data_IF_258303253676
#
_entry.id   IF_258303253676
#
_cell.length_a   1.000
_cell.length_b   1.000
_cell.length_c   1.000
_cell.angle_alpha   90.00
_cell.angle_beta   90.00
_cell.angle_gamma   90.00
#
_symmetry.space_group_name_H-M   'P 1'
#
loop_
_entity.id
_entity.type
_entity.pdbx_description
1 polymer ?
#
# COMPACT_ATOMS: atom_id res chain seq x y z
N UNK A 1 28.59 12.99 27.21
CA UNK A 1 28.00 14.64 26.38
C UNK A 1 27.30 13.96 25.41
N UNK A 2 25.85 13.92 25.73
CA UNK A 2 24.80 12.93 24.32
C UNK A 2 24.78 13.66 23.64
N UNK A 3 25.71 13.56 22.31
CA UNK A 3 25.53 14.47 20.77
C UNK A 3 23.71 14.34 20.35
N UNK A 4 23.07 13.58 20.64
CA UNK A 4 21.43 13.40 20.09
C UNK A 4 20.50 14.53 20.66
N UNK A 5 20.99 14.43 22.09
CA UNK A 5 20.04 15.55 22.88
C UNK A 5 20.12 16.57 22.79
N UNK A 6 21.59 17.08 22.79
CA UNK A 6 21.85 18.43 22.13
C UNK A 6 20.93 18.86 20.69
N UNK A 7 21.31 18.25 19.77
CA UNK A 7 21.01 18.42 18.34
C UNK A 7 19.47 18.43 18.23
N UNK A 8 18.89 17.64 19.64
CA UNK A 8 17.53 17.76 19.45
C UNK A 8 16.52 19.17 20.42
N UNK A 9 17.81 19.52 21.19
CA UNK A 9 17.65 20.63 21.73
C UNK A 9 17.32 22.10 21.07
N UNK A 10 18.43 22.05 20.59
CA UNK A 10 18.89 23.34 19.04
C UNK A 10 17.83 22.93 18.23
N UNK A 11 17.08 21.84 17.81
CA UNK A 11 16.33 22.14 16.71
C UNK A 11 14.85 22.53 17.45
N UNK A 12 14.52 22.46 18.55
CA UNK A 12 13.46 22.50 19.23
C UNK A 12 13.53 24.48 19.75
N UNK A 13 14.71 25.11 19.49
CA UNK A 13 15.06 26.53 19.64
C UNK A 13 14.81 26.79 18.49
N UNK A 14 14.94 26.24 17.56
CA UNK A 14 15.20 26.92 16.07
C UNK A 14 13.55 27.01 16.04
N UNK A 15 13.28 25.60 15.75
CA UNK A 15 11.59 25.59 15.82
C UNK A 15 10.78 27.41 16.48
N UNK A 16 11.38 27.22 17.66
CA UNK A 16 10.53 28.01 18.22
C UNK A 16 10.67 29.35 17.90
N UNK A 17 11.76 29.56 17.91
CA UNK A 17 12.07 31.05 17.06
C UNK A 17 11.94 31.31 15.56
N UNK A 18 11.98 30.51 14.63
CA UNK A 18 11.00 30.46 13.46
C UNK A 18 9.25 30.80 13.63
N UNK A 19 9.20 30.31 14.59
CA UNK A 19 7.21 29.99 14.89
C UNK A 19 6.97 31.65 15.60
N UNK A 20 7.71 32.12 16.10
CA UNK A 20 7.54 33.91 16.48
C UNK A 20 7.71 34.64 15.22
N UNK A 21 8.49 34.39 14.65
CA UNK A 21 8.85 35.47 13.31
C UNK A 21 8.23 35.56 11.80
N UNK A 22 7.42 33.47 12.01
CA UNK A 22 7.00 33.70 10.76
C UNK A 22 5.57 33.62 10.97
N UNK A 23 5.29 33.50 12.51
CA UNK A 23 3.51 33.49 12.46
C UNK A 23 3.04 31.98 11.96
N UNK A 24 4.03 30.89 11.30
CA UNK A 24 3.35 29.71 11.17
C UNK A 24 3.93 28.35 12.16
N UNK A 25 3.51 27.79 12.72
CA UNK A 25 3.57 27.01 13.01
C UNK A 25 4.26 26.09 12.47
N UNK A 26 5.31 25.80 12.60
CA UNK A 26 6.83 24.87 12.81
C UNK A 26 6.86 23.64 13.46
N UNK A 27 5.39 23.44 14.11
CA UNK A 27 5.36 21.58 14.85
C UNK A 27 5.43 20.85 13.38
N UNK A 28 6.72 20.20 13.89
CA UNK A 28 6.50 18.84 13.16
C UNK A 28 5.83 18.71 12.67
N UNK A 29 5.36 17.98 11.55
CA UNK A 29 3.88 17.13 11.09
C UNK A 29 4.42 15.62 11.45
N UNK A 30 3.58 14.88 12.47
CA UNK A 30 3.80 13.81 12.78
C UNK A 30 4.17 12.98 11.22
N UNK A 31 5.13 12.33 11.58
CA UNK A 31 5.14 11.49 10.11
C UNK A 31 3.63 11.06 9.80
N UNK A 32 3.69 10.44 8.54
CA UNK A 32 2.51 10.62 7.74
C UNK A 32 2.08 8.54 8.64
N UNK A 33 1.07 8.31 8.71
CA UNK A 33 0.84 6.96 9.31
C UNK A 33 0.94 6.50 8.32
N UNK A 34 1.59 5.08 8.32
CA UNK A 34 2.56 3.81 7.29
C UNK A 34 1.51 2.48 7.56
N UNK A 35 1.28 1.69 6.77
CA UNK A 35 0.89 0.45 6.56
C UNK A 35 1.20 -0.69 5.76
N UNK A 36 1.92 -1.84 6.16
CA UNK A 36 2.61 -2.32 5.39
C UNK A 36 1.79 -3.92 5.30
N UNK A 37 1.52 -3.93 3.77
CA UNK A 37 1.22 -5.33 3.11
C UNK A 37 1.84 -5.96 3.05
N UNK A 38 2.05 -7.18 3.18
CA UNK A 38 2.78 -8.69 2.69
C UNK A 38 2.09 -8.90 2.07
N UNK A 39 2.49 -9.47 0.81
CA UNK A 39 1.94 -10.30 -0.59
C UNK A 39 2.77 -11.36 -1.00
N UNK A 40 2.89 -12.61 -1.46
CA UNK A 40 3.65 -13.33 -1.94
C UNK A 40 2.90 -13.81 -2.89
N UNK A 41 4.08 -14.12 -4.27
CA UNK A 41 4.10 -14.93 -5.31
C UNK A 41 5.40 -15.96 -5.61
N UNK A 42 4.97 -16.95 -6.77
CA UNK A 42 6.09 -18.01 -7.08
C UNK A 42 7.17 -16.99 -6.90
N UNK A 43 8.49 -18.02 -6.77
CA UNK A 43 10.14 -17.61 -6.52
C UNK A 43 10.39 -17.25 -8.47
N UNK A 44 10.06 -17.77 -9.23
CA UNK A 44 10.03 -17.72 -10.83
C UNK A 44 9.53 -16.65 -11.35
N UNK A 45 9.20 -15.41 -10.64
CA UNK A 45 9.23 -14.06 -11.32
C UNK A 45 9.42 -13.00 -10.55
N UNK A 46 9.49 -11.89 -10.88
CA UNK A 46 9.79 -10.69 -9.63
C UNK A 46 8.34 -9.77 -9.28
N UNK A 47 8.67 -9.68 -8.40
CA UNK A 47 7.30 -9.25 -7.79
C UNK A 47 6.73 -7.34 -7.89
N UNK A 48 8.35 -7.08 -7.75
CA UNK A 48 8.27 -5.27 -8.14
C UNK A 48 7.37 -4.92 -9.33
N UNK A 49 8.16 -5.33 -10.55
CA UNK A 49 7.33 -4.50 -11.61
C UNK A 49 5.43 -4.96 -11.62
N UNK A 50 5.07 -5.43 -11.14
CA UNK A 50 3.62 -6.13 -11.35
C UNK A 50 3.01 -5.40 -9.77
N UNK A 51 3.57 -5.07 -8.92
CA UNK A 51 3.53 -4.48 -7.75
C UNK A 51 2.96 -2.91 -7.78
N UNK A 52 4.53 -2.28 -8.63
CA UNK A 52 4.26 -0.40 -9.20
C UNK A 52 3.30 -0.44 -10.31
N UNK A 53 3.36 -1.65 -11.10
CA UNK A 53 2.07 -1.17 -12.44
C UNK A 53 0.66 -1.48 -11.24
N UNK A 54 0.43 -2.23 -10.38
CA UNK A 54 -0.93 -1.99 -9.93
C UNK A 54 -1.13 -1.04 -9.24
N UNK A 55 -0.01 -0.19 -8.83
CA UNK A 55 -0.41 0.66 -7.50
C UNK A 55 -0.36 2.23 -8.28
N UNK A 56 0.96 1.71 -8.73
CA UNK A 56 1.01 3.75 -9.49
C UNK A 56 0.43 4.29 -10.57
N UNK A 57 0.09 3.16 -10.93
CA UNK A 57 -1.30 3.55 -12.17
C UNK A 57 -2.76 4.25 -11.32
N UNK A 58 -2.75 3.79 -10.38
CA UNK A 58 -4.14 4.54 -9.00
C UNK A 58 -3.94 5.66 -8.16
N UNK A 59 -2.43 6.30 -8.52
CA UNK A 59 -2.15 7.09 -7.64
C UNK A 59 -1.88 6.88 -6.12
N UNK A 60 -1.27 6.03 -5.87
CA UNK A 60 -0.81 5.08 -4.70
C UNK A 60 0.29 5.15 -4.48
N UNK A 61 0.93 6.03 -3.70
CA UNK A 61 2.96 6.15 -3.63
C UNK A 61 3.25 4.93 -2.67
N UNK A 62 4.12 4.16 -3.31
CA UNK A 62 5.24 3.41 -2.29
C UNK A 62 5.97 4.13 -1.48
N UNK A 63 5.90 3.93 -0.43
CA UNK A 63 7.32 4.61 0.40
C UNK A 63 8.16 3.86 0.66
N UNK A 64 8.20 2.48 0.72
CA UNK A 64 9.49 1.64 0.76
C UNK A 64 8.78 0.54 0.10
N UNK A 65 9.64 -0.56 -0.67
CA UNK A 65 9.76 -2.07 -0.84
C UNK A 65 10.75 -2.27 -0.60
N UNK A 66 10.29 -3.93 -0.05
CA UNK A 66 11.16 -5.09 0.25
C UNK A 66 10.70 -6.44 -0.40
N UNK A 67 12.20 -7.32 -0.70
CA UNK A 67 11.59 -8.62 -1.16
C UNK A 67 12.44 -9.71 -0.77
N UNK A 68 12.30 -9.58 0.94
CA UNK A 68 13.98 -9.91 1.56
C UNK A 68 13.28 -11.71 2.10
N UNK A 69 12.02 -12.22 1.97
CA UNK A 69 11.73 -13.37 2.68
C UNK A 69 11.31 -14.11 1.45
N UNK A 70 11.93 -15.31 1.59
CA UNK A 70 11.29 -16.32 0.67
C UNK A 70 11.12 -17.37 1.59
N UNK A 71 9.88 -17.85 1.65
CA UNK A 71 9.31 -18.84 2.82
C UNK A 71 9.33 -20.53 1.30
N UNK A 72 9.57 -21.74 2.55
CA UNK A 72 9.84 -22.81 1.83
C UNK A 72 8.97 -23.46 3.18
N UNK A 73 7.85 -24.15 2.35
CA UNK A 73 6.73 -24.95 3.32
C UNK A 73 6.92 -24.09 4.60
N UNK A 74 6.24 -23.20 4.68
CA UNK A 74 6.22 -22.32 6.01
C UNK A 74 7.62 -21.76 7.04
N UNK A 75 9.00 -21.67 6.61
CA UNK A 75 10.04 -20.85 7.19
C UNK A 75 10.09 -20.77 6.46
N UNK A 76 11.04 -19.59 6.69
CA UNK A 76 11.69 -18.54 5.99
C UNK A 76 13.23 -18.46 5.84
N UNK A 77 13.52 -18.60 4.59
CA UNK A 77 14.97 -19.06 4.20
C UNK A 77 15.40 -17.66 3.61
N UNK A 78 16.92 -17.68 3.59
CA UNK A 78 17.22 -16.75 2.70
C UNK A 78 17.60 -17.27 1.42
N UNK A 79 17.83 -16.28 0.19
CA UNK A 79 17.37 -16.43 -1.25
C UNK A 79 18.54 -17.66 -1.99
N UNK A 80 19.50 -17.82 -1.08
CA UNK A 80 20.55 -18.75 -1.64
C UNK A 80 20.37 -20.45 -0.76
N UNK A 81 19.44 -20.48 0.21
CA UNK A 81 18.73 -21.52 0.77
C UNK A 81 17.42 -21.83 0.27
N UNK A 82 16.72 -21.02 -0.03
CA UNK A 82 15.75 -21.10 -1.12
C UNK A 82 15.78 -21.87 -2.39
N UNK A 83 17.29 -21.39 -3.32
CA UNK A 83 17.15 -21.94 -4.46
C UNK A 83 17.51 -23.58 -4.27
N UNK A 84 17.82 -24.08 -2.97
CA UNK A 84 17.64 -25.71 -2.94
C UNK A 84 16.45 -26.57 -3.03
N UNK A 85 15.66 -26.02 -1.94
CA UNK A 85 14.30 -26.36 -1.98
C UNK A 85 12.95 -25.60 -2.71
N UNK A 86 13.42 -26.14 -4.00
CA UNK A 86 12.94 -25.27 -4.49
C UNK A 86 10.69 -25.52 -5.25
N UNK A 87 10.32 -26.47 -4.83
CA UNK A 87 9.39 -27.45 -4.75
C UNK A 87 8.39 -26.50 -3.42
N UNK A 88 7.56 -25.69 -3.80
CA UNK A 88 6.70 -24.49 -3.14
C UNK A 88 7.36 -23.65 -2.79
N UNK A 89 8.47 -22.93 -2.95
CA UNK A 89 9.40 -21.71 -2.26
C UNK A 89 8.11 -20.37 -2.95
N UNK A 90 8.19 -19.54 -2.25
CA UNK A 90 7.31 -17.86 -2.66
C UNK A 90 8.04 -16.84 -1.97
N UNK A 91 8.20 -15.94 -2.89
CA UNK A 91 8.56 -14.91 -2.42
C UNK A 91 7.78 -13.95 -1.90
N UNK A 92 7.73 -13.07 -0.53
CA UNK A 92 7.14 -12.66 0.13
C UNK A 92 7.20 -10.77 -0.17
N UNK A 93 7.11 -10.15 -0.19
CA UNK A 93 6.95 -8.86 -0.89
C UNK A 93 6.80 -7.60 0.14
N UNK A 94 7.23 -6.88 0.66
CA UNK A 94 6.72 -6.26 1.76
C UNK A 94 6.71 -4.53 1.10
N UNK A 95 4.90 -4.24 0.99
CA UNK A 95 5.15 -2.58 0.31
C UNK A 95 4.43 -1.97 1.40
N UNK A 96 5.23 -0.75 1.97
CA UNK A 96 4.73 0.09 2.70
C UNK A 96 3.93 1.04 1.95
N UNK A 97 2.75 1.86 2.33
CA UNK A 97 1.61 2.68 1.32
C UNK A 97 1.38 3.64 2.84
N UNK A 98 0.95 4.51 2.69
CA UNK A 98 0.07 5.61 3.60
C UNK A 98 -1.25 4.65 3.67
N UNK A 99 -1.29 4.94 5.20
CA UNK A 99 -2.77 4.14 5.87
C UNK A 99 -3.89 4.55 5.19
N UNK A 100 -3.40 5.55 4.68
CA UNK A 100 -5.38 6.36 4.11
C UNK A 100 -5.24 5.68 2.70
N UNK A 101 -4.58 5.04 2.16
CA UNK A 101 -4.23 3.96 0.65
C UNK A 101 -4.44 2.70 1.05
N UNK A 102 -4.25 2.37 1.97
CA UNK A 102 -3.74 0.73 2.19
C UNK A 102 -4.93 -0.05 1.96
N UNK A 103 -6.14 0.32 2.84
CA UNK A 103 -7.16 -0.60 1.91
C UNK A 103 -7.79 -0.95 0.10
N UNK A 104 -7.41 0.27 -0.40
CA UNK A 104 -7.31 0.62 -2.22
C UNK A 104 -5.86 -0.41 -2.48
N UNK A 105 -4.76 -0.09 -2.08
CA UNK A 105 -4.02 -1.25 -1.95
C UNK A 105 -4.03 -2.21 -2.17
N UNK A 106 -4.13 -2.47 -1.03
CA UNK A 106 -4.58 -4.10 -0.55
C UNK A 106 -5.81 -5.29 -1.75
N UNK A 107 -6.40 -4.05 -1.89
CA UNK A 107 -7.64 -4.38 -3.06
C UNK A 107 -6.99 -4.16 -4.75
N UNK A 108 -6.33 -3.32 -5.09
CA UNK A 108 -5.75 -3.93 -6.45
C UNK A 108 -4.72 -4.64 -6.47
N UNK A 109 -3.76 -4.79 -5.14
CA UNK A 109 -3.22 -6.24 -5.19
C UNK A 109 -3.77 -7.22 -5.58
N UNK A 110 -4.80 -7.55 -4.72
CA UNK A 110 -5.47 -8.79 -5.03
C UNK A 110 -6.13 -9.15 -6.09
N UNK A 111 -6.76 -8.29 -7.25
CA UNK A 111 -7.38 -7.30 -8.51
C UNK A 111 -5.77 -8.41 -9.11
N UNK A 112 -4.89 -8.18 -9.40
CA UNK A 112 -4.20 -8.24 -10.68
C UNK A 112 -4.04 -10.01 -10.28
N UNK A 113 -4.47 -10.90 -9.39
CA UNK A 113 -4.29 -12.56 -9.25
C UNK A 113 -3.07 -12.53 -9.22
N UNK A 114 -2.25 -11.64 -9.27
CA UNK A 114 -0.97 -12.39 -9.10
C UNK A 114 -0.04 -12.66 -7.87
N UNK A 115 -0.55 -12.22 -7.26
CA UNK A 115 -0.46 -11.95 -5.24
C UNK A 115 -1.81 -13.02 -4.73
N UNK A 116 -0.73 -13.64 -3.72
CA UNK A 116 -1.33 -14.31 -2.40
C UNK A 116 -1.47 -12.79 -1.30
N UNK A 117 -2.40 -12.62 -0.51
CA UNK A 117 -2.17 -11.54 0.82
C UNK A 117 -1.37 -12.30 1.82
N UNK A 118 -0.45 -12.44 2.47
CA UNK A 118 -0.36 -13.26 3.52
C UNK A 118 -0.02 -12.09 4.99
N UNK A 119 -0.69 -10.79 5.07
CA UNK A 119 -0.74 -9.68 5.88
C UNK A 119 -2.28 -10.34 6.26
N UNK A 120 -3.06 -10.01 7.67
CA UNK A 120 -4.03 -9.81 8.14
C UNK A 120 -4.63 -9.07 6.84
N UNK A 121 -5.86 -9.15 6.54
CA UNK A 121 -6.50 -8.27 5.51
C UNK A 121 -6.58 -7.30 5.78
N UNK A 122 -6.56 -5.76 5.94
CA UNK A 122 -6.74 -4.72 6.24
C UNK A 122 -8.00 -4.37 6.40
N UNK A 123 -8.91 -5.12 5.17
CA UNK A 123 -10.62 -4.81 5.01
C UNK A 123 -10.84 -6.33 4.28
N UNK A 124 -11.71 -6.98 5.37
CA UNK A 124 -11.83 -8.23 5.22
C UNK A 124 -12.96 -8.71 3.77
N UNK A 125 -13.29 -7.92 3.36
CA UNK A 125 -14.32 -7.54 2.39
C UNK A 125 -13.38 -7.15 0.80
N UNK A 126 -12.30 -7.36 1.04
CA UNK A 126 -11.31 -6.83 -0.01
C UNK A 126 -11.27 -8.29 -0.87
N UNK A 127 -10.99 -9.46 -0.03
CA UNK A 127 -10.70 -10.62 -0.77
C UNK A 127 -11.78 -10.91 -1.40
N UNK A 128 -13.15 -10.81 -0.86
CA UNK A 128 -14.34 -11.42 -1.41
C UNK A 128 -14.84 -10.27 -2.87
N UNK A 129 -14.73 -8.58 -2.67
CA UNK A 129 -14.82 -8.52 -3.83
C UNK A 129 -13.56 -8.66 -5.07
N UNK A 130 -12.67 -8.69 -5.09
CA UNK A 130 -11.76 -8.89 -5.42
C UNK A 130 -11.96 -10.11 -6.32
N UNK A 131 -12.40 -10.87 -6.11
CA UNK A 131 -12.59 -12.40 -6.13
C UNK A 131 -14.12 -12.72 -7.36
N UNK A 132 -14.91 -11.22 -6.91
CA UNK A 132 -15.87 -10.80 -7.93
C UNK A 132 -15.58 -10.24 -8.80
N UNK A 133 -14.99 -9.55 -9.12
CA UNK A 133 -14.22 -9.13 -10.25
C UNK A 133 -13.33 -9.60 -11.27
N UNK A 134 -13.29 -9.19 -12.23
CA UNK A 134 -12.60 -9.78 -13.89
C UNK A 134 -11.53 -8.50 -13.69
N UNK A 135 -10.03 -8.73 -13.97
CA UNK A 135 -9.22 -7.57 -14.46
C UNK A 135 -8.98 -6.78 -13.04
N UNK A 136 -7.93 -5.79 -13.92
CA UNK A 136 -7.88 -4.58 -13.10
C UNK A 136 -9.14 -3.36 -13.36
N UNK A 137 -9.39 -2.49 -12.27
CA UNK A 137 -10.52 -1.77 -12.58
C UNK A 137 -9.89 -0.22 -13.13
N UNK A 138 -10.28 0.69 -14.14
CA UNK A 138 -9.68 1.48 -14.93
C UNK A 138 -9.17 2.71 -14.39
N UNK A 139 -8.01 2.90 -14.54
CA UNK A 139 -7.77 3.90 -13.77
C UNK A 139 -8.04 5.30 -14.17
N UNK A 140 -7.67 6.10 -13.10
CA UNK A 140 -8.05 7.90 -12.95
C UNK A 140 -7.37 8.73 -13.92
N UNK A 141 -6.56 8.34 -14.37
CA UNK A 141 -5.49 9.15 -15.59
C UNK A 141 -5.77 8.66 -16.76
N UNK A 142 -6.43 7.99 -17.51
CA UNK A 142 -6.63 7.28 -18.85
C UNK A 142 -7.72 8.22 -19.28
N UNK A 143 -8.19 8.94 -18.36
CA UNK A 143 -10.04 9.24 -18.54
C UNK A 143 -10.06 10.91 -19.45
N UNK A 144 -8.79 11.79 -18.33
CA UNK A 144 -8.61 13.43 -18.34
C UNK A 144 -10.07 14.02 -17.76
N UNK A 145 -10.89 13.16 -17.07
CA UNK A 145 -11.99 13.54 -16.16
C UNK A 145 -11.89 12.70 -14.92
N UNK A 146 -12.45 13.53 -13.82
CA UNK A 146 -12.70 12.42 -12.30
C UNK A 146 -14.25 12.11 -13.00
N UNK A 147 -14.43 10.94 -13.45
CA UNK A 147 -15.35 10.08 -13.57
C UNK A 147 -15.27 9.98 -12.21
N UNK A 148 -16.35 10.20 -11.51
CA UNK A 148 -16.98 8.90 -10.28
C UNK A 148 -17.06 7.46 -10.85
N UNK A 149 -16.73 6.33 -10.25
CA UNK A 149 -16.40 5.19 -10.49
C UNK A 149 -18.03 4.83 -10.26
N UNK A 150 -17.72 3.90 -11.63
CA UNK A 150 -19.15 3.23 -11.81
C UNK A 150 -19.09 1.80 -12.49
N UNK A 151 -19.80 1.26 -11.87
CA UNK A 151 -19.84 -0.21 -11.77
C UNK A 151 -20.59 -0.41 -13.70
N UNK A 152 -19.52 -1.29 -14.21
CA UNK A 152 -19.85 -2.00 -15.74
C UNK A 152 -21.63 -2.49 -15.01
N UNK A 153 -22.99 -2.03 -15.38
CA UNK A 153 -24.13 -2.47 -14.83
C UNK A 153 -25.00 -1.53 -13.78
N UNK A 154 -24.04 -0.89 -13.35
CA UNK A 154 -25.18 -0.05 -12.02
C UNK A 154 -25.37 1.28 -13.32
N UNK A 155 -26.52 1.50 -13.61
CA UNK A 155 -27.59 2.33 -14.29
C UNK A 155 -27.93 3.57 -13.88
N UNK A 156 -27.98 3.27 -11.92
CA UNK A 156 -28.23 4.34 -11.37
C UNK A 156 -29.02 4.26 -10.41
N UNK A 157 -30.56 2.96 -10.91
CA UNK A 157 -31.68 3.02 -10.70
C UNK A 157 -31.87 1.56 -9.70
N UNK A 158 -30.82 0.94 -9.02
CA UNK A 158 -30.61 0.15 -8.22
C UNK A 158 -30.42 0.66 -6.80
N UNK A 159 -31.17 0.29 -5.81
CA UNK A 159 -31.06 0.97 -4.33
C UNK A 159 -29.78 0.80 -3.30
N UNK A 160 -29.02 -0.24 -3.85
CA UNK A 160 -27.93 -0.77 -3.33
C UNK A 160 -26.97 0.05 -3.69
N UNK A 161 -27.29 0.95 -5.12
CA UNK A 161 -25.99 1.50 -5.89
C UNK A 161 -26.16 2.46 -5.43
N UNK A 162 -26.86 3.30 -4.45
CA UNK A 162 -27.03 4.74 -3.47
C UNK A 162 -26.67 4.95 -2.41
N UNK A 163 -25.95 4.15 -1.57
CA UNK A 163 -25.43 3.89 -0.25
C UNK A 163 -24.03 3.36 -0.12
N UNK A 164 -23.18 4.21 -0.54
CA UNK A 164 -22.08 4.30 0.55
C UNK A 164 -21.31 5.39 -0.39
N UNK A 165 -21.20 6.63 -0.30
CA UNK A 165 -19.65 7.45 -0.46
C UNK A 165 -18.45 7.06 1.05
N UNK A 166 -17.66 6.66 1.11
CA UNK A 166 -16.84 7.14 1.84
C UNK A 166 -16.56 8.50 1.44
N UNK A 167 -17.05 9.06 3.02
CA UNK A 167 -16.42 10.54 3.17
C UNK A 167 -15.21 11.11 3.19
N UNK A 168 -14.48 11.46 1.98
CA UNK A 168 -13.02 11.65 2.27
C UNK A 168 -13.35 13.30 3.16
N UNK A 169 -12.96 12.94 4.64
CA UNK A 169 -12.64 13.80 5.67
C UNK A 169 -11.57 13.23 6.13
#
# INVERSE_FOLDING_TARGET
>A
MDIPAILQEIRDEIAHLLADVLGVDLTPSPPPETTIIRVAKPWCTPARDAVYNALQTYGIHILSYSEDVVTVDGERKTYNQALRDRDGAFIEAQVEVRTTQAEWAEYLLLRTRKFRLMSTPINPKNAAWAARHNGMPVPWTKSGKLRRWKERNCDGSSPTCKRKRPSLW
#
